data_IF_692418000808
#
_entry.id   IF_692418000808
#
_cell.length_a   1.000
_cell.length_b   1.000
_cell.length_c   1.000
_cell.angle_alpha   90.00
_cell.angle_beta   90.00
_cell.angle_gamma   90.00
#
_symmetry.space_group_name_H-M   'P 1'
#
loop_
_entity.id
_entity.type
_entity.pdbx_description
1 polymer ?
#
# COMPACT_ATOMS: atom_id res chain seq x y z
N UNK A 1 -5.69 -0.66 23.76
CA UNK A 1 -5.85 -1.90 23.12
C UNK A 1 -5.41 -2.52 21.96
N UNK A 2 -4.85 -3.55 21.70
CA UNK A 2 -3.71 -4.05 20.85
C UNK A 2 -5.23 -3.77 19.28
N UNK A 3 -6.23 -4.25 19.60
CA UNK A 3 -7.52 -4.12 19.05
C UNK A 3 -7.92 -2.71 18.13
N UNK A 4 -7.11 -1.86 19.29
CA UNK A 4 -7.79 -0.43 18.90
C UNK A 4 -6.40 0.66 18.26
N UNK A 5 -5.47 -0.56 18.01
CA UNK A 5 -4.23 0.40 17.33
C UNK A 5 -3.68 -0.18 16.29
N UNK A 6 -4.74 -1.41 16.08
CA UNK A 6 -4.50 -2.03 14.51
C UNK A 6 -4.53 -1.37 13.22
N UNK A 7 -5.71 -0.42 13.51
CA UNK A 7 -6.29 0.07 12.26
C UNK A 7 -5.51 1.47 12.09
N UNK A 8 -4.53 2.34 13.14
CA UNK A 8 -4.30 3.50 13.34
C UNK A 8 -2.61 3.35 12.69
N UNK A 9 -2.24 4.46 12.07
CA UNK A 9 -0.77 4.78 11.57
C UNK A 9 -0.19 4.18 12.28
N UNK A 10 1.06 3.35 12.35
CA UNK A 10 1.88 2.49 12.77
C UNK A 10 3.33 3.39 13.00
N UNK A 11 3.57 4.78 12.26
CA UNK A 11 4.51 5.79 12.22
C UNK A 11 3.80 6.46 13.42
N UNK A 12 3.03 6.92 13.31
CA UNK A 12 2.11 8.06 14.47
C UNK A 12 2.09 7.43 15.46
N UNK A 13 1.70 5.59 15.68
CA UNK A 13 1.66 5.29 17.38
C UNK A 13 3.11 5.12 17.95
N UNK A 14 3.85 4.63 16.82
CA UNK A 14 5.79 4.24 17.07
C UNK A 14 6.03 6.18 17.91
N UNK A 15 6.09 7.01 16.85
CA UNK A 15 6.38 8.47 17.00
C UNK A 15 5.86 8.74 18.43
N UNK A 16 4.50 8.50 18.86
CA UNK A 16 3.68 9.25 19.94
C UNK A 16 4.41 8.67 21.15
N UNK A 17 4.51 7.54 21.12
CA UNK A 17 4.67 6.59 22.20
C UNK A 17 6.14 6.55 22.88
N UNK A 18 7.53 7.26 21.70
CA UNK A 18 8.78 7.45 22.05
C UNK A 18 8.74 8.71 22.75
N UNK A 19 8.25 9.48 22.33
CA UNK A 19 7.92 10.89 22.74
C UNK A 19 7.16 10.78 24.02
N UNK A 20 6.35 10.57 24.54
CA UNK A 20 5.46 10.24 25.75
C UNK A 20 6.42 9.00 26.33
N UNK A 21 7.01 8.21 26.39
CA UNK A 21 8.03 7.68 26.74
C UNK A 21 9.18 8.48 27.78
N UNK A 22 9.83 9.53 26.73
CA UNK A 22 10.33 10.33 27.04
C UNK A 22 10.55 11.80 27.79
N UNK A 23 9.26 12.12 27.99
CA UNK A 23 8.48 13.69 28.47
C UNK A 23 7.60 13.70 29.43
N UNK A 24 7.02 12.23 29.46
CA UNK A 24 5.48 11.88 30.04
C UNK A 24 4.56 12.71 29.82
N UNK A 25 4.76 13.40 28.97
CA UNK A 25 3.39 14.51 28.13
C UNK A 25 2.75 13.84 27.20
N UNK A 26 1.10 13.50 27.00
CA UNK A 26 0.32 13.37 26.67
C UNK A 26 0.67 13.84 24.93
N UNK A 27 0.27 12.98 24.17
CA UNK A 27 0.29 13.41 22.75
C UNK A 27 -0.63 12.62 22.20
N UNK A 28 -1.36 14.37 21.58
CA UNK A 28 -2.40 13.93 20.86
C UNK A 28 -2.01 13.93 19.31
N UNK A 29 -2.79 13.16 18.52
CA UNK A 29 -2.30 12.46 17.06
C UNK A 29 -3.99 12.80 16.36
N UNK A 30 -3.82 13.52 15.10
CA UNK A 30 -4.68 13.73 13.83
C UNK A 30 -3.80 12.74 12.97
N UNK A 31 -4.79 12.09 12.57
CA UNK A 31 -4.37 10.97 11.13
C UNK A 31 -5.07 11.39 10.28
N UNK A 32 -4.72 12.59 9.43
CA UNK A 32 -4.99 13.18 8.20
C UNK A 32 -4.42 12.92 7.27
N UNK A 33 -4.72 11.27 6.81
CA UNK A 33 -3.64 10.62 5.42
C UNK A 33 -4.80 9.97 4.21
N UNK A 34 -4.42 9.97 3.24
CA UNK A 34 -5.01 9.38 2.08
C UNK A 34 -3.98 8.84 1.28
N UNK A 35 -3.56 7.11 1.12
CA UNK A 35 -2.72 6.66 0.60
C UNK A 35 -2.50 7.15 -1.22
N UNK A 36 -1.28 7.41 -1.82
CA UNK A 36 -1.34 7.88 -3.39
C UNK A 36 -1.67 9.13 -3.89
N UNK A 37 -1.82 9.66 -2.57
CA UNK A 37 -2.35 11.51 -2.99
C UNK A 37 -1.43 12.10 -3.40
N UNK A 38 -1.36 13.08 -4.37
CA UNK A 38 -0.56 14.11 -4.89
C UNK A 38 -0.61 15.34 -3.83
N UNK A 39 0.28 15.84 -4.14
CA UNK A 39 0.65 17.11 -2.95
C UNK A 39 -0.13 18.63 -3.37
N UNK A 40 -0.81 18.53 -5.01
CA UNK A 40 -1.49 19.67 -5.17
C UNK A 40 -2.85 19.22 -4.29
N UNK A 41 -3.09 17.85 -4.00
CA UNK A 41 -4.77 17.81 -3.68
C UNK A 41 -4.93 18.36 -1.90
N UNK A 42 -3.47 18.49 -1.58
CA UNK A 42 -3.83 19.24 0.12
C UNK A 42 -3.07 20.54 0.00
N UNK A 43 -3.38 21.25 -1.25
CA UNK A 43 -3.06 22.40 -1.21
C UNK A 43 -4.36 23.58 -1.21
N UNK A 44 -4.31 24.69 -0.47
CA UNK A 44 -5.72 25.30 -0.39
C UNK A 44 -5.54 25.87 -1.73
N UNK A 45 -6.99 26.86 -2.44
CA UNK A 45 -6.99 27.48 -3.57
C UNK A 45 -6.16 28.58 -3.81
N UNK A 46 -6.25 29.30 -2.50
CA UNK A 46 -5.29 30.62 -2.26
C UNK A 46 -3.71 29.91 -2.56
N UNK A 47 -3.23 28.95 -1.66
CA UNK A 47 -1.66 28.21 -2.45
C UNK A 47 -1.76 27.82 -3.33
N UNK A 48 -2.52 27.33 -4.26
CA UNK A 48 -2.64 27.01 -5.94
C UNK A 48 -2.29 28.10 -6.93
N UNK A 49 -2.49 29.77 -6.20
CA UNK A 49 -2.32 30.83 -6.71
C UNK A 49 -1.21 30.60 -8.03
N UNK A 50 0.30 30.44 -7.62
CA UNK A 50 1.23 30.71 -8.18
C UNK A 50 1.37 29.35 -9.73
N UNK A 51 0.55 28.57 -9.49
CA UNK A 51 0.31 27.16 -10.08
C UNK A 51 -0.77 27.21 -10.96
N UNK A 52 -1.19 28.31 -12.05
CA UNK A 52 -2.01 28.26 -12.70
C UNK A 52 -2.75 27.37 -13.40
N UNK A 53 -1.85 25.78 -13.65
CA UNK A 53 -2.52 24.86 -14.14
C UNK A 53 -3.43 24.03 -12.89
N UNK A 54 -2.64 23.83 -12.16
CA UNK A 54 -3.81 23.35 -11.31
C UNK A 54 -4.99 23.56 -10.61
N UNK A 55 -5.11 25.11 -10.78
CA UNK A 55 -6.27 26.17 -10.61
C UNK A 55 -7.29 25.77 -11.71
N UNK A 56 -6.84 26.02 -13.24
CA UNK A 56 -7.76 25.17 -14.53
C UNK A 56 -8.34 23.81 -14.41
N UNK A 57 -7.44 22.85 -13.53
CA UNK A 57 -7.50 21.30 -13.45
C UNK A 57 -8.95 21.25 -13.03
N UNK A 58 -8.46 22.14 -10.81
CA UNK A 58 -10.01 22.63 -10.02
C UNK A 58 -10.92 22.71 -10.82
N UNK A 59 -11.06 23.91 -11.49
CA UNK A 59 -12.14 24.47 -12.67
C UNK A 59 -13.37 23.25 -13.37
N UNK A 60 -12.55 22.21 -13.87
CA UNK A 60 -12.92 21.38 -14.77
C UNK A 60 -13.71 20.30 -13.97
N UNK A 61 -13.05 20.18 -12.51
CA UNK A 61 -13.76 19.32 -11.84
C UNK A 61 -14.80 20.31 -10.51
N UNK A 62 -15.26 21.21 -10.91
CA UNK A 62 -16.44 21.81 -10.27
C UNK A 62 -17.30 21.45 -10.70
N UNK A 63 -17.36 21.11 -12.19
CA UNK A 63 -18.41 20.35 -12.75
C UNK A 63 -19.37 18.84 -12.25
N UNK A 64 -20.62 19.24 -11.52
CA UNK A 64 -21.21 18.55 -10.87
C UNK A 64 -21.60 17.48 -12.27
N UNK A 65 -22.30 17.73 -12.91
CA UNK A 65 -22.43 17.45 -14.58
C UNK A 65 -21.56 16.34 -15.01
N UNK A 66 -20.38 16.73 -14.99
CA UNK A 66 -19.26 16.56 -15.03
C UNK A 66 -18.75 14.92 -14.62
N UNK A 67 -18.41 15.04 -13.63
CA UNK A 67 -18.20 14.05 -12.15
C UNK A 67 -19.20 13.17 -12.54
N UNK A 68 -20.34 13.37 -12.38
CA UNK A 68 -21.73 12.72 -12.24
C UNK A 68 -21.26 11.71 -13.62
N UNK A 69 -21.00 12.34 -14.97
CA UNK A 69 -21.00 11.58 -16.31
C UNK A 69 -19.73 10.31 -16.04
N UNK A 70 -18.63 11.74 -15.47
CA UNK A 70 -17.79 10.17 -15.76
C UNK A 70 -17.78 9.33 -14.49
N UNK A 71 -18.13 9.35 -13.19
CA UNK A 71 -18.52 8.60 -12.45
C UNK A 71 -19.43 7.05 -13.15
N UNK A 72 -20.59 7.39 -13.70
CA UNK A 72 -21.26 7.03 -14.94
C UNK A 72 -20.42 5.96 -15.66
N UNK A 73 -19.96 5.71 -16.15
CA UNK A 73 -18.61 5.70 -17.04
C UNK A 73 -18.02 4.53 -16.39
N UNK A 74 -17.63 5.02 -15.24
CA UNK A 74 -16.30 4.17 -14.30
C UNK A 74 -16.96 2.42 -14.04
N UNK A 75 -17.92 2.00 -14.32
CA UNK A 75 -19.03 1.31 -14.40
C UNK A 75 -17.56 -0.19 -13.72
N UNK A 76 -17.07 -0.50 -12.52
CA UNK A 76 -16.14 -1.36 -12.33
C UNK A 76 -17.10 -2.63 -12.01
N UNK A 77 -18.53 -2.31 -11.31
CA UNK A 77 -19.33 -3.31 -11.13
C UNK A 77 -19.44 -3.78 -11.76
N UNK A 78 -20.01 -3.29 -13.14
CA UNK A 78 -20.13 -4.42 -14.24
C UNK A 78 -19.37 -5.39 -14.85
N UNK A 79 -17.79 -4.65 -14.76
CA UNK A 79 -16.77 -5.24 -15.05
C UNK A 79 -16.42 -6.37 -14.02
N UNK A 80 -16.64 -6.46 -12.90
CA UNK A 80 -16.90 -7.56 -11.36
C UNK A 80 -17.74 -8.37 -11.95
N UNK A 81 -19.04 -8.01 -12.10
CA UNK A 81 -20.18 -8.61 -12.35
C UNK A 81 -19.51 -9.95 -13.64
N UNK A 82 -19.47 -9.38 -14.51
CA UNK A 82 -19.13 -9.91 -15.71
C UNK A 82 -17.98 -11.22 -15.61
N UNK A 83 -16.61 -10.36 -14.84
CA UNK A 83 -15.74 -11.34 -14.16
C UNK A 83 -16.27 -12.53 -13.25
N UNK A 84 -16.91 -12.44 -12.14
CA UNK A 84 -17.21 -13.08 -11.30
C UNK A 84 -18.53 -14.47 -12.29
N UNK A 85 -19.54 -13.84 -13.44
CA UNK A 85 -20.11 -14.58 -14.31
C UNK A 85 -19.49 -15.45 -15.29
N UNK A 86 -18.59 -14.94 -15.47
CA UNK A 86 -17.94 -15.52 -17.11
C UNK A 86 -15.82 -16.94 -16.32
N UNK A 87 -16.03 -16.72 -14.37
CA UNK A 87 -15.12 -17.53 -13.87
C UNK A 87 -15.48 -18.69 -14.33
N UNK A 88 -15.07 -19.74 -14.86
CA UNK A 88 -15.49 -21.19 -15.04
C UNK A 88 -14.71 -22.12 -13.46
N UNK A 89 -13.49 -21.40 -12.87
CA UNK A 89 -13.05 -21.88 -11.73
C UNK A 89 -14.31 -21.95 -10.27
N UNK A 90 -15.27 -21.02 -10.47
CA UNK A 90 -16.50 -20.54 -9.40
C UNK A 90 -17.47 -21.41 -9.88
N UNK A 91 -18.06 -21.75 -11.46
CA UNK A 91 -19.28 -22.53 -11.84
C UNK A 91 -18.98 -23.61 -12.38
N UNK A 92 -18.11 -24.07 -12.37
CA UNK A 92 -17.80 -25.61 -12.65
C UNK A 92 -18.47 -26.21 -11.92
N UNK A 93 -18.54 -27.80 -11.80
CA UNK A 93 -19.59 -28.56 -11.02
C UNK A 93 -18.80 -29.28 -9.93
N UNK A 94 -17.79 -29.16 -9.53
CA UNK A 94 -16.60 -28.94 -8.88
C UNK A 94 -16.02 -27.57 -9.26
N UNK A 95 -15.99 -26.80 -8.45
CA UNK A 95 -15.48 -25.41 -8.44
C UNK A 95 -13.50 -26.05 -7.86
N UNK A 96 -13.02 -24.81 -8.71
CA UNK A 96 -11.45 -25.15 -8.48
C UNK A 96 -10.88 -24.92 -7.54
N UNK A 97 -11.47 -24.60 -5.91
CA UNK A 97 -10.62 -24.14 -4.85
C UNK A 97 -10.97 -25.51 -3.96
N UNK A 98 -11.97 -26.52 -4.92
CA UNK A 98 -12.53 -27.77 -4.05
C UNK A 98 -11.09 -28.93 -3.43
N UNK A 99 -11.36 -28.88 -2.11
CA UNK A 99 -10.37 -30.04 -2.42
C UNK A 99 -9.82 -31.38 -3.03
N UNK A 100 -10.72 -32.17 -3.45
CA UNK A 100 -10.89 -32.76 -4.27
C UNK A 100 -11.06 -33.00 -6.24
N UNK A 101 -10.73 -31.16 -6.50
CA UNK A 101 -10.68 -30.76 -7.63
C UNK A 101 -9.32 -31.43 -8.36
N UNK A 102 -9.95 -32.32 -9.21
CA UNK A 102 -9.08 -32.83 -10.41
C UNK A 102 -8.20 -31.61 -11.18
N UNK A 103 -7.18 -31.48 -10.58
CA UNK A 103 -6.47 -30.41 -11.59
C UNK A 103 -5.52 -30.96 -12.77
N UNK A 104 -5.28 -31.99 -12.99
CA UNK A 104 -4.25 -33.25 -13.48
C UNK A 104 -4.18 -32.68 -14.97
N UNK A 105 -5.13 -31.64 -15.56
CA UNK A 105 -4.77 -31.10 -16.76
C UNK A 105 -4.04 -29.58 -16.47
N UNK A 106 -3.90 -29.20 -15.65
CA UNK A 106 -3.67 -27.89 -15.54
C UNK A 106 -2.15 -27.72 -16.21
N UNK A 107 -1.79 -26.63 -16.38
CA UNK A 107 -0.37 -25.82 -16.74
C UNK A 107 0.59 -26.00 -15.69
N UNK A 108 1.74 -26.66 -15.10
CA UNK A 108 3.04 -26.44 -14.22
C UNK A 108 3.18 -25.05 -14.65
N UNK A 109 3.43 -23.90 -13.57
CA UNK A 109 3.88 -22.97 -14.06
C UNK A 109 5.05 -22.68 -12.83
N UNK A 110 6.02 -21.22 -12.67
CA UNK A 110 6.30 -21.07 -11.52
C UNK A 110 5.59 -19.88 -11.54
N UNK A 111 5.63 -19.07 -10.04
CA UNK A 111 4.54 -18.08 -9.64
C UNK A 111 5.60 -16.87 -10.30
N UNK A 112 6.75 -16.87 -10.41
CA UNK A 112 7.69 -15.82 -10.14
C UNK A 112 8.13 -15.89 -12.30
N UNK A 113 7.29 -16.47 -12.98
CA UNK A 113 7.13 -15.96 -14.37
C UNK A 113 6.38 -15.28 -14.72
N UNK A 114 6.57 -14.94 -16.00
CA UNK A 114 5.34 -13.92 -16.82
C UNK A 114 4.68 -14.56 -17.71
N UNK A 115 5.00 -16.02 -17.49
CA UNK A 115 4.59 -16.41 -19.20
C UNK A 115 2.95 -16.91 -18.83
N UNK A 116 2.26 -16.93 -17.79
CA UNK A 116 1.11 -17.27 -17.35
C UNK A 116 0.25 -16.27 -17.16
N UNK A 117 0.63 -14.52 -17.40
CA UNK A 117 0.52 -13.56 -17.11
C UNK A 117 -0.26 -12.74 -18.75
N UNK A 118 1.07 -13.18 -19.62
CA UNK A 118 0.67 -12.98 -21.03
C UNK A 118 0.65 -13.83 -22.30
N UNK A 119 0.02 -13.19 -23.64
CA UNK A 119 -0.64 -13.91 -24.54
C UNK A 119 0.45 -13.13 -26.07
N UNK A 120 1.38 -13.86 -26.03
CA UNK A 120 1.89 -12.51 -26.67
C UNK A 120 2.67 -11.62 -25.72
N UNK A 121 2.70 -10.29 -26.45
CA UNK A 121 2.58 -9.21 -26.12
C UNK A 121 1.93 -8.49 -24.68
N UNK A 122 0.67 -9.20 -25.13
CA UNK A 122 -0.46 -8.35 -23.96
C UNK A 122 -0.62 -8.88 -22.83
N UNK A 123 -1.05 -8.24 -21.86
CA UNK A 123 -1.48 -9.07 -20.65
C UNK A 123 -2.63 -9.36 -20.58
N UNK A 124 -2.76 -10.35 -19.99
CA UNK A 124 -3.97 -11.42 -19.47
C UNK A 124 -4.63 -11.28 -18.65
N UNK A 125 -5.80 -10.15 -18.32
CA UNK A 125 -6.76 -9.42 -17.39
C UNK A 125 -7.87 -10.08 -16.73
N UNK A 126 -8.49 -10.29 -15.45
CA UNK A 126 -9.35 -11.30 -15.47
C UNK A 126 -9.09 -12.20 -14.26
N UNK A 127 -9.49 -13.57 -14.27
CA UNK A 127 -8.85 -14.42 -12.90
C UNK A 127 -8.25 -15.35 -13.36
N UNK A 128 -6.76 -15.57 -12.41
CA UNK A 128 -6.25 -16.67 -12.89
C UNK A 128 -5.97 -17.40 -11.84
N UNK A 129 -6.15 -18.82 -11.56
CA UNK A 129 -5.89 -19.63 -10.64
C UNK A 129 -5.02 -20.43 -10.87
N UNK A 130 -4.30 -20.53 -9.47
CA UNK A 130 -3.26 -21.46 -9.00
C UNK A 130 -3.35 -22.56 -7.59
N UNK A 131 -3.08 -23.65 -8.41
CA UNK A 131 -3.32 -24.63 -7.30
C UNK A 131 -1.47 -25.65 -7.07
N UNK A 132 -1.05 -25.94 -6.04
CA UNK A 132 -0.36 -26.33 -5.13
C UNK A 132 -0.08 -27.56 -4.23
N UNK A 133 0.08 -28.51 -3.82
CA UNK A 133 -0.30 -29.86 -3.12
C UNK A 133 0.97 -29.30 -2.02
N UNK A 134 1.26 -29.64 -0.73
CA UNK A 134 2.02 -29.43 -0.11
C UNK A 134 1.82 -30.93 1.35
N UNK A 135 2.84 -31.25 1.78
CA UNK A 135 2.63 -32.00 3.12
C UNK A 135 2.82 -31.06 4.06
N UNK A 136 2.29 -31.96 4.98
CA UNK A 136 1.99 -31.61 6.63
C UNK A 136 2.25 -32.84 7.25
N UNK A 137 3.30 -32.77 8.10
CA UNK A 137 3.47 -33.93 9.33
C UNK A 137 2.60 -34.22 10.20
N UNK A 138 2.54 -35.25 10.86
CA UNK A 138 1.65 -35.42 12.02
C UNK A 138 1.66 -34.43 12.59
N UNK A 139 2.69 -34.01 13.09
CA UNK A 139 3.06 -33.20 14.56
C UNK A 139 2.08 -31.66 14.43
N UNK A 140 2.34 -31.15 12.97
CA UNK A 140 1.74 -29.90 12.27
C UNK A 140 0.09 -29.96 12.05
N UNK A 141 0.13 -31.44 11.97
CA UNK A 141 -1.25 -31.32 10.88
C UNK A 141 -2.59 -30.96 12.83
N UNK A 142 -3.43 -30.31 12.36
CA UNK A 142 -4.48 -30.12 13.04
C UNK A 142 -4.23 -28.14 14.10
N UNK A 143 -2.49 -27.79 13.77
CA UNK A 143 -2.31 -26.73 14.02
C UNK A 143 -3.22 -25.46 13.56
N UNK A 144 -2.85 -24.85 14.34
CA UNK A 144 -3.02 -22.99 13.98
C UNK A 144 -1.44 -22.73 13.38
N UNK A 145 -2.03 -22.19 12.07
CA UNK A 145 -0.43 -21.97 11.03
C UNK A 145 -0.75 -20.38 10.29
N UNK A 146 0.13 -19.59 10.23
CA UNK A 146 0.04 -18.48 9.13
C UNK A 146 0.56 -18.77 7.93
N UNK A 147 -0.26 -18.16 7.06
CA UNK A 147 0.31 -18.38 5.72
C UNK A 147 0.58 -17.35 5.16
N UNK A 148 1.53 -16.77 4.46
CA UNK A 148 2.35 -16.09 4.27
C UNK A 148 2.55 -16.02 2.44
N UNK A 149 2.04 -15.01 1.37
CA UNK A 149 2.10 -15.37 -0.05
C UNK A 149 2.39 -13.31 -0.48
N UNK A 150 3.61 -13.34 -0.13
CA UNK A 150 4.34 -12.13 -0.60
C UNK A 150 3.28 -10.93 -0.54
N UNK A 151 3.48 -10.46 -1.85
CA UNK A 151 2.38 -9.42 -2.44
C UNK A 151 1.82 -9.93 -3.79
N UNK A 152 0.57 -9.61 -4.28
CA UNK A 152 0.06 -9.98 -5.25
C UNK A 152 -0.53 -8.90 -5.89
N UNK A 153 -0.17 -8.57 -7.30
CA UNK A 153 -1.11 -7.66 -8.19
C UNK A 153 -1.83 -8.15 -9.23
N UNK A 154 -2.94 -7.75 -9.07
CA UNK A 154 -3.29 -6.81 -8.17
C UNK A 154 -4.28 -7.26 -6.75
N UNK A 155 -5.33 -7.97 -6.84
CA UNK A 155 -6.32 -8.92 -5.41
C UNK A 155 -6.02 -10.64 -5.90
N UNK A 156 -6.43 -11.23 -4.74
CA UNK A 156 -6.67 -12.54 -4.42
C UNK A 156 -7.77 -13.14 -3.58
N UNK A 157 -7.99 -14.00 -3.65
CA UNK A 157 -8.80 -14.82 -2.72
C UNK A 157 -8.16 -16.29 -2.48
N UNK A 158 -8.18 -16.83 -1.36
CA UNK A 158 -6.82 -18.56 -0.97
C UNK A 158 -7.94 -18.98 -0.28
N UNK A 159 -7.69 -20.24 -0.63
CA UNK A 159 -8.46 -21.32 0.05
C UNK A 159 -7.44 -22.21 0.28
N UNK A 160 -7.85 -23.08 1.39
CA UNK A 160 -6.39 -23.69 2.06
C UNK A 160 -8.02 -25.48 1.64
N UNK A 161 -7.44 -26.65 1.26
CA UNK A 161 -8.03 -27.47 1.71
C UNK A 161 -9.86 -27.60 1.02
N UNK A 162 -9.85 -25.97 0.38
CA UNK A 162 -11.50 -26.11 -0.38
C UNK A 162 -12.25 -24.72 0.71
N UNK A 163 -10.94 -24.66 1.60
CA UNK A 163 -11.69 -23.65 2.41
C UNK A 163 -11.19 -22.19 2.45
N UNK A 164 -12.03 -21.25 2.21
CA UNK A 164 -11.52 -19.91 2.60
C UNK A 164 -10.63 -19.37 3.31
N UNK A 165 -9.60 -18.71 3.42
CA UNK A 165 -8.77 -18.51 4.25
C UNK A 165 -8.49 -16.95 4.35
N UNK A 166 -8.71 -16.47 3.29
CA UNK A 166 -8.13 -14.82 3.37
C UNK A 166 -8.48 -14.26 1.58
N UNK A 167 -8.80 -12.77 1.75
CA UNK A 167 -8.37 -11.93 0.44
C UNK A 167 -8.07 -10.46 0.70
N UNK A 168 -7.23 -10.24 0.37
CA UNK A 168 -6.84 -8.66 -0.43
C UNK A 168 -7.21 -8.08 -1.84
N UNK A 169 -7.89 -6.89 -1.43
CA UNK A 169 -8.38 -6.26 -2.74
C UNK A 169 -7.44 -5.67 -3.44
N UNK A 170 -6.24 -5.41 -2.78
CA UNK A 170 -5.19 -4.21 -3.83
C UNK A 170 -3.76 -4.81 -3.27
N UNK A 171 -3.19 -4.33 -4.55
CA UNK A 171 -1.70 -4.94 -4.46
C UNK A 171 -0.70 -4.78 -3.47
N UNK A 172 -0.25 -3.86 -2.85
CA UNK A 172 -0.02 -3.96 -2.00
C UNK A 172 0.70 -4.31 -0.58
N UNK A 173 -0.66 -4.72 0.43
CA UNK A 173 -0.34 -5.15 1.62
C UNK A 173 0.15 -6.82 1.56
N UNK A 174 0.68 -7.12 2.30
CA UNK A 174 1.20 -8.28 2.02
C UNK A 174 -0.15 -9.63 2.44
N UNK A 175 0.21 -10.18 1.90
CA UNK A 175 -0.98 -11.41 2.24
C UNK A 175 -0.10 -12.35 3.26
N UNK A 176 -0.90 -12.26 4.45
CA UNK A 176 -1.02 -12.38 5.98
C UNK A 176 -2.26 -13.18 6.28
N UNK A 177 -2.20 -14.51 5.80
CA UNK A 177 -3.58 -15.56 6.46
C UNK A 177 -4.14 -15.92 7.57
N UNK A 178 -4.87 -16.33 8.34
CA UNK A 178 -4.50 -17.33 9.64
C UNK A 178 -5.03 -18.63 8.59
N UNK A 179 -4.32 -19.51 9.07
CA UNK A 179 -5.22 -21.31 8.98
C UNK A 179 -5.23 -21.91 9.95
N UNK A 180 -6.86 -21.52 10.07
CA UNK A 180 -7.80 -22.15 11.49
C UNK A 180 -7.16 -23.72 12.15
N UNK A 181 -6.93 -23.87 13.36
CA UNK A 181 -6.98 -24.97 13.47
C UNK A 181 -7.56 -26.23 13.65
N UNK A 182 -7.00 -27.41 13.06
CA UNK A 182 -8.05 -27.98 12.75
C UNK A 182 -8.12 -28.48 11.09
N UNK A 183 -7.51 -27.12 10.34
CA UNK A 183 -7.67 -27.53 8.88
C UNK A 183 -6.77 -27.99 7.77
N UNK A 184 -6.00 -28.14 8.67
CA UNK A 184 -4.48 -28.61 7.93
C UNK A 184 -4.84 -30.11 8.12
N UNK A 185 -4.44 -31.54 7.39
CA UNK A 185 -4.40 -32.79 7.89
C UNK A 185 -2.95 -33.29 7.89
N UNK A 186 -2.81 -34.57 8.23
CA UNK A 186 -1.19 -35.62 8.17
C UNK A 186 -1.36 -35.66 6.55
N UNK A 187 -0.49 -35.66 5.90
CA UNK A 187 -0.11 -36.06 4.77
C UNK A 187 -0.36 -35.03 3.39
N UNK A 188 -0.82 -34.87 2.37
CA UNK A 188 -1.44 -34.29 1.54
C UNK A 188 -2.11 -33.34 2.08
N UNK A 189 -1.83 -31.54 1.17
CA UNK A 189 -2.94 -30.66 1.78
C UNK A 189 -3.16 -30.03 -0.07
N UNK A 190 -4.02 -28.80 -0.07
CA UNK A 190 -4.12 -28.26 -1.32
C UNK A 190 -4.15 -27.05 -0.97
N UNK A 191 -3.33 -25.93 -1.60
CA UNK A 191 -3.46 -24.43 -1.71
C UNK A 191 -4.10 -24.14 -3.23
N UNK A 192 -4.83 -23.17 -2.81
CA UNK A 192 -6.02 -22.51 -4.10
C UNK A 192 -5.83 -21.12 -3.95
N UNK A 193 -5.10 -20.48 -5.00
CA UNK A 193 -4.74 -18.95 -5.20
C UNK A 193 -5.73 -18.80 -6.47
N UNK A 194 -6.40 -17.49 -6.32
CA UNK A 194 -7.62 -17.28 -7.54
C UNK A 194 -7.28 -15.53 -7.29
N UNK A 195 -6.37 -15.18 -8.21
CA UNK A 195 -5.72 -13.93 -8.60
C UNK A 195 -6.28 -13.25 -9.27
N UNK A 196 -6.94 -12.15 -9.35
CA UNK A 196 -7.37 -11.14 -9.91
C UNK A 196 -6.71 -9.72 -11.13
N UNK A 197 -6.57 -9.82 -12.04
CA UNK A 197 -5.93 -8.68 -12.81
C UNK A 197 -6.97 -7.49 -13.24
N UNK A 198 -6.60 -6.51 -12.76
CA UNK A 198 -7.65 -5.16 -13.36
C UNK A 198 -7.41 -4.79 -14.45
N UNK A 199 -5.95 -5.03 -14.70
CA UNK A 199 -5.31 -3.60 -15.88
C UNK A 199 -4.01 -3.98 -15.79
N UNK A 200 -3.32 -4.20 -14.77
CA UNK A 200 -1.88 -3.95 -14.61
C UNK A 200 -0.82 -5.31 -14.99
N UNK A 201 0.30 -5.36 -14.74
CA UNK A 201 0.93 -6.83 -14.98
C UNK A 201 1.01 -7.70 -13.91
N UNK A 202 -0.19 -8.51 -13.77
CA UNK A 202 -0.34 -9.63 -12.35
C UNK A 202 1.07 -10.36 -12.45
N UNK A 203 1.42 -10.43 -10.84
CA UNK A 203 2.71 -11.05 -10.44
C UNK A 203 2.48 -11.44 -9.02
N UNK A 204 3.27 -12.17 -8.72
CA UNK A 204 3.45 -12.54 -7.73
C UNK A 204 5.30 -11.67 -6.89
N UNK A 205 5.45 -10.60 -6.47
CA UNK A 205 6.25 -10.37 -5.99
C UNK A 205 7.63 -11.01 -5.24
N UNK A 206 8.58 -11.14 -6.22
CA UNK A 206 9.93 -11.75 -5.90
C UNK A 206 10.64 -11.02 -4.83
N UNK A 207 11.15 -12.29 -3.88
CA UNK A 207 11.84 -11.84 -2.19
C UNK A 207 10.58 -11.73 -1.40
N UNK A 208 9.44 -12.04 -1.33
CA UNK A 208 9.28 -12.03 -0.17
C UNK A 208 8.48 -13.20 0.19
N UNK A 209 7.92 -13.51 1.82
CA UNK A 209 7.58 -14.92 2.19
C UNK A 209 6.84 -15.67 0.88
N UNK A 210 6.49 -16.76 0.81
CA UNK A 210 6.06 -17.59 0.23
C UNK A 210 6.24 -19.09 1.48
N UNK A 211 5.07 -18.67 2.36
CA UNK A 211 5.35 -19.87 2.99
C UNK A 211 4.15 -20.25 4.08
N UNK A 212 4.20 -21.65 4.64
CA UNK A 212 3.23 -21.66 6.14
C UNK A 212 4.23 -21.50 6.91
N UNK A 213 3.79 -20.98 8.31
CA UNK A 213 4.22 -20.93 9.73
C UNK A 213 3.78 -21.19 10.85
N UNK A 214 4.34 -22.28 11.43
CA UNK A 214 3.53 -22.72 12.65
C UNK A 214 4.49 -22.63 13.92
N UNK A 215 3.94 -22.60 14.94
CA UNK A 215 4.15 -22.08 16.08
C UNK A 215 3.69 -20.79 16.70
N UNK A 216 3.75 -20.56 17.98
CA UNK A 216 3.46 -19.63 18.75
C UNK A 216 4.35 -18.35 18.69
N UNK A 217 4.93 -18.69 17.59
CA UNK A 217 5.73 -16.90 17.64
C UNK A 217 5.04 -15.64 16.77
N UNK A 218 5.85 -14.88 16.47
CA UNK A 218 5.54 -13.61 15.63
C UNK A 218 5.54 -14.48 13.86
N UNK A 219 4.80 -13.93 13.04
CA UNK A 219 4.67 -14.56 11.99
C UNK A 219 5.84 -14.77 10.84
N UNK A 220 7.36 -13.93 11.43
CA UNK A 220 8.10 -14.34 10.90
C UNK A 220 9.15 -14.84 11.53
N UNK A 221 8.86 -15.29 12.63
CA UNK A 221 9.39 -16.56 13.32
C UNK A 221 8.77 -17.75 14.06
N UNK A 222 8.52 -18.55 13.35
CA UNK A 222 7.88 -19.49 13.17
C UNK A 222 8.71 -20.70 13.45
N UNK A 223 8.23 -21.78 14.55
CA UNK A 223 8.90 -22.79 14.96
C UNK A 223 9.42 -23.95 13.89
N UNK A 224 7.96 -24.28 12.59
CA UNK A 224 8.71 -24.89 11.92
C UNK A 224 7.67 -24.18 10.65
N UNK A 225 8.44 -24.47 9.49
CA UNK A 225 7.92 -23.34 7.96
C UNK A 225 8.07 -24.85 6.95
N UNK A 226 6.56 -24.33 5.96
CA UNK A 226 6.85 -25.42 4.69
C UNK A 226 6.93 -23.98 3.76
N UNK A 227 7.87 -24.46 2.55
CA UNK A 227 7.95 -23.76 2.02
C UNK A 227 7.10 -23.79 0.43
N UNK A 228 6.41 -22.50 -0.12
CA UNK A 228 5.53 -22.59 -1.58
C UNK A 228 6.08 -21.96 -2.81
N UNK A 229 7.89 -22.04 -2.02
CA UNK A 229 8.08 -21.48 -3.85
C UNK A 229 8.00 -22.62 -4.91
N UNK A 230 8.52 -22.54 -5.86
CA UNK A 230 8.58 -23.15 -6.98
C UNK A 230 7.61 -23.74 -7.65
N UNK A 231 7.41 -25.39 -8.28
CA UNK A 231 5.99 -25.16 -9.35
C UNK A 231 4.89 -25.24 -8.67
N UNK A 232 4.00 -24.96 -9.45
CA UNK A 232 2.43 -24.39 -8.82
C UNK A 232 1.43 -24.88 -10.18
N UNK A 233 0.61 -25.07 -10.58
CA UNK A 233 -0.07 -25.39 -11.14
C UNK A 233 -1.53 -24.52 -11.49
N UNK A 234 -1.23 -23.96 -12.83
CA UNK A 234 -1.94 -22.86 -13.40
C UNK A 234 -2.86 -23.29 -14.13
N UNK A 235 -4.17 -22.57 -14.21
CA UNK A 235 -5.34 -22.37 -14.75
C UNK A 235 -5.94 -21.08 -15.74
N UNK A 236 -6.32 -20.41 -16.62
CA UNK A 236 -7.15 -19.40 -16.51
C UNK A 236 -8.32 -19.49 -16.74
N UNK A 237 -9.26 -18.90 -15.25
CA UNK A 237 -10.40 -18.90 -14.87
C UNK A 237 -11.42 -18.14 -16.33
N UNK A 238 -10.95 -16.74 -16.20
CA UNK A 238 -12.36 -15.94 -17.02
C UNK A 238 -10.65 -14.89 -17.26
N UNK A 239 -10.78 -14.74 -18.90
CA UNK A 239 -10.16 -13.96 -19.50
C UNK A 239 -11.14 -12.69 -19.79
N UNK A 240 -10.55 -11.69 -19.37
CA UNK A 240 -11.07 -9.85 -19.53
C UNK A 240 -10.49 -8.84 -19.89
N UNK A 241 -11.52 -8.07 -20.17
CA UNK A 241 -10.47 -7.13 -21.13
C UNK A 241 -10.21 -6.34 -19.74
N UNK A 242 -9.12 -5.17 -19.88
CA UNK A 242 -9.29 -4.33 -19.01
C UNK A 242 -9.83 -3.69 -17.95
N UNK A 243 -9.77 -3.58 -16.69
CA UNK A 243 -11.12 -3.22 -15.84
C UNK A 243 -11.21 -1.68 -16.33
N UNK A 244 -12.03 -0.93 -16.24
CA UNK A 244 -12.15 0.44 -16.23
C UNK A 244 -11.50 1.08 -14.84
N UNK A 245 -10.20 2.48 -15.35
CA UNK A 245 -9.72 3.01 -14.84
C UNK A 245 -11.19 3.88 -13.88
N UNK A 246 -10.28 3.92 -12.91
CA UNK A 246 -11.14 4.97 -11.81
C UNK A 246 -10.74 6.44 -11.45
N UNK A 247 -11.13 7.64 -11.71
CA UNK A 247 -11.10 8.96 -11.53
C UNK A 247 -11.23 8.86 -9.65
N UNK A 248 -9.72 9.27 -9.29
CA UNK A 248 -9.82 9.44 -7.62
C UNK A 248 -10.02 10.87 -7.52
N UNK A 249 -10.92 11.56 -7.68
CA UNK A 249 -12.14 12.96 -7.92
C UNK A 249 -10.98 13.53 -6.21
N UNK A 250 -10.79 13.08 -5.18
CA UNK A 250 -10.53 13.25 -3.95
C UNK A 250 -9.15 13.66 -4.34
N UNK A 251 -8.30 13.35 -5.23
CA UNK A 251 -6.74 13.28 -5.52
C UNK A 251 -6.90 14.87 -6.33
N UNK A 252 -7.66 15.65 -6.93
CA UNK A 252 -7.85 16.54 -7.43
C UNK A 252 -7.05 17.72 -6.68
N UNK A 253 -6.85 18.74 -7.54
CA UNK A 253 -6.06 19.82 -7.06
C UNK A 253 -7.28 20.56 -6.26
N UNK A 254 -7.03 20.61 -4.27
CA UNK A 254 -7.57 21.34 -3.17
C UNK A 254 -8.84 20.04 -3.00
N UNK A 255 -8.88 18.83 -3.10
CA UNK A 255 -9.46 17.94 -2.83
C UNK A 255 -9.31 17.64 -1.57
N UNK A 256 -8.43 17.20 -0.99
CA UNK A 256 -7.74 16.70 -0.05
C UNK A 256 -7.67 17.87 0.93
N UNK A 257 -7.60 18.95 1.03
CA UNK A 257 -7.64 20.27 1.43
C UNK A 257 -8.56 20.38 1.52
N UNK A 258 -9.72 20.82 1.13
CA UNK A 258 -11.08 21.15 1.51
C UNK A 258 -11.35 20.41 2.67
N UNK A 259 -11.83 18.42 1.98
CA UNK A 259 -12.39 17.99 3.38
C UNK A 259 -11.70 17.63 4.09
N UNK A 260 -10.25 17.37 4.29
CA UNK A 260 -9.54 17.25 5.60
C UNK A 260 -8.48 17.59 6.51
N UNK A 261 -8.38 19.07 5.98
CA UNK A 261 -7.69 20.00 6.18
C UNK A 261 -8.26 21.07 6.88
N UNK A 262 -9.08 22.23 5.47
CA UNK A 262 -9.79 23.01 6.18
C UNK A 262 -10.63 22.73 7.90
N UNK A 263 -11.58 21.51 7.79
CA UNK A 263 -12.40 21.31 8.76
C UNK A 263 -11.56 21.35 10.24
N UNK A 264 -10.02 21.63 9.88
CA UNK A 264 -8.82 20.92 11.41
C UNK A 264 -8.59 21.88 11.69
N UNK A 265 -8.58 23.79 11.09
CA UNK A 265 -8.21 24.31 11.13
C UNK A 265 -8.11 25.62 12.79
N UNK A 266 -9.43 24.98 13.37
CA UNK A 266 -9.96 25.62 14.46
C UNK A 266 -9.24 24.38 15.60
N UNK A 267 -8.29 23.36 15.08
CA UNK A 267 -7.48 23.00 16.35
C UNK A 267 -5.99 23.79 16.19
N UNK A 268 -6.15 23.13 17.64
CA UNK A 268 -4.35 24.24 17.74
C UNK A 268 -3.51 22.63 17.35
N UNK A 269 -2.51 22.83 16.71
CA UNK A 269 -1.40 21.82 16.28
C UNK A 269 -0.27 22.26 16.74
N UNK A 270 0.99 21.22 17.17
CA UNK A 270 2.00 21.92 17.29
C UNK A 270 3.08 21.54 16.29
N UNK A 271 2.88 20.75 15.28
CA UNK A 271 3.39 20.43 13.90
C UNK A 271 2.54 19.51 12.95
N UNK A 272 3.22 19.31 12.03
CA UNK A 272 2.83 18.37 11.09
C UNK A 272 4.16 17.43 10.60
N UNK A 273 3.98 16.06 10.62
CA UNK A 273 4.35 15.22 9.98
C UNK A 273 3.95 15.16 8.64
N UNK A 274 4.93 14.94 7.13
CA UNK A 274 4.50 14.85 6.24
C UNK A 274 5.39 13.79 5.30
N UNK A 275 4.27 12.64 5.24
CA UNK A 275 5.37 11.17 4.04
C UNK A 275 4.27 11.30 3.21
N UNK A 276 4.77 11.54 2.26
CA UNK A 276 4.08 11.72 0.85
C UNK A 276 5.21 11.76 -0.42
N UNK A 277 4.67 11.29 -1.05
CA UNK A 277 5.89 12.26 -2.81
C UNK A 277 5.51 10.95 -3.96
N UNK A 278 5.06 9.62 -3.04
CA UNK A 278 5.17 8.48 -4.80
C UNK A 278 4.50 8.74 -5.43
N UNK A 279 3.47 9.69 -5.66
CA UNK A 279 2.40 9.75 -6.79
C UNK A 279 3.47 11.36 -7.68
N UNK A 280 3.74 12.06 -6.80
CA UNK A 280 4.78 12.80 -7.97
C UNK A 280 6.09 13.11 -8.07
N UNK A 281 6.42 11.72 -8.25
CA UNK A 281 7.72 11.46 -8.78
C UNK A 281 8.01 11.45 -9.99
N UNK A 282 6.95 11.31 -11.17
CA UNK A 282 6.94 11.70 -12.20
C UNK A 282 6.90 12.92 -12.82
N UNK A 283 6.52 13.87 -11.50
CA UNK A 283 6.52 15.40 -11.92
C UNK A 283 7.01 15.62 -10.70
N UNK A 284 8.42 15.29 -10.16
CA UNK A 284 9.33 15.49 -9.20
C UNK A 284 9.96 17.19 -9.59
N UNK A 285 10.19 18.06 -10.49
CA UNK A 285 10.74 18.95 -10.84
C UNK A 285 9.69 20.68 -10.42
N UNK A 286 8.82 20.05 -10.23
CA UNK A 286 7.81 20.83 -9.64
C UNK A 286 7.18 20.77 -8.13
N UNK A 287 7.75 19.46 -7.62
CA UNK A 287 7.40 18.64 -6.41
C UNK A 287 7.89 19.83 -4.63
N UNK A 288 9.43 20.58 -5.57
CA UNK A 288 9.88 21.50 -4.75
C UNK A 288 9.00 22.71 -4.09
N UNK A 289 8.50 23.08 -5.19
CA UNK A 289 8.28 24.44 -5.26
C UNK A 289 6.22 24.58 -4.74
N UNK A 290 5.82 23.31 -4.92
CA UNK A 290 4.07 23.35 -4.61
C UNK A 290 4.49 22.36 -3.00
N UNK A 291 5.16 21.64 -2.44
CA UNK A 291 5.56 21.58 -1.22
C UNK A 291 5.89 22.73 -0.43
N UNK A 292 6.83 23.51 -1.00
CA UNK A 292 7.24 24.65 -0.16
C UNK A 292 5.95 25.64 -0.11
N UNK A 293 4.96 25.82 -1.14
CA UNK A 293 3.86 26.12 -1.24
C UNK A 293 2.65 25.68 -0.30
N UNK A 294 2.69 24.56 -0.34
CA UNK A 294 1.68 24.07 0.58
C UNK A 294 2.53 23.86 2.24
N UNK A 295 3.96 23.86 2.58
CA UNK A 295 3.64 24.18 3.68
C UNK A 295 3.52 26.03 4.04
N UNK A 296 3.98 26.99 3.53
CA UNK A 296 3.43 28.49 3.32
C UNK A 296 1.90 28.37 3.41
N UNK A 297 1.26 27.82 2.97
CA UNK A 297 -0.14 27.92 2.99
C UNK A 297 -0.90 26.92 4.49
N UNK A 298 0.09 26.05 4.88
CA UNK A 298 -1.05 25.61 6.03
C UNK A 298 -0.70 26.91 7.54
N UNK A 299 0.86 27.23 6.82
CA UNK A 299 1.30 28.23 8.08
C UNK A 299 0.37 29.05 8.33
N UNK A 300 0.27 29.96 7.25
CA UNK A 300 -1.14 31.14 6.86
C UNK A 300 -2.49 30.62 7.26
N UNK A 301 -2.22 29.53 7.13
CA UNK A 301 -4.03 29.38 7.45
C UNK A 301 -4.43 28.93 8.63
N UNK A 302 -3.56 28.30 9.42
CA UNK A 302 -3.11 28.06 11.11
C UNK A 302 -2.44 29.26 11.85
N UNK A 303 -2.58 30.24 11.11
CA UNK A 303 -1.93 31.28 12.06
C UNK A 303 -0.60 31.32 12.76
N UNK A 304 0.24 30.80 12.06
CA UNK A 304 1.66 29.77 13.06
C UNK A 304 2.65 29.74 11.84
N UNK A 305 3.38 31.20 11.43
CA UNK A 305 4.45 31.22 10.42
C UNK A 305 5.59 30.65 10.76
N UNK A 306 5.46 29.90 11.90
CA UNK A 306 6.55 29.01 12.90
C UNK A 306 6.36 27.76 12.92
N UNK A 307 5.22 27.01 12.69
CA UNK A 307 4.99 25.54 12.60
C UNK A 307 6.00 24.70 12.29
N UNK A 308 6.39 23.93 12.80
CA UNK A 308 7.33 22.56 12.42
C UNK A 308 7.01 21.80 11.60
N UNK A 309 7.76 21.42 10.12
CA UNK A 309 7.42 20.64 9.41
C UNK A 309 8.46 19.53 9.39
N UNK A 310 7.93 18.01 9.54
CA UNK A 310 9.00 16.85 9.43
C UNK A 310 8.58 16.29 8.50
N UNK A 311 9.51 16.15 7.48
CA UNK A 311 9.54 15.88 6.16
C UNK A 311 9.82 14.41 6.02
N UNK A 312 9.51 13.30 5.65
CA UNK A 312 9.67 11.96 5.56
C UNK A 312 9.93 11.68 4.40
N UNK A 313 11.51 11.57 3.95
CA UNK A 313 12.39 10.73 2.91
C UNK A 313 10.91 9.77 2.58
N UNK A 314 11.27 9.81 0.77
CA UNK A 314 10.76 8.81 0.45
C UNK A 314 11.56 7.55 0.72
N UNK A 315 11.06 5.89 0.87
CA UNK A 315 12.39 4.80 1.18
C UNK A 315 13.22 4.31 -0.51
N UNK A 316 14.14 3.84 0.13
CA UNK A 316 14.34 3.33 -1.51
C UNK A 316 13.00 2.40 -1.52
N UNK A 317 13.14 2.41 -3.37
CA UNK A 317 12.33 1.34 -3.82
C UNK A 317 12.77 1.53 -5.66
N UNK A 318 12.23 0.52 -6.11
CA UNK A 318 12.14 0.28 -7.70
C UNK A 318 13.86 -0.98 -7.55
N UNK A 319 13.39 -2.26 -8.96
CA UNK A 319 14.62 -2.92 -8.87
C UNK A 319 15.27 -2.32 -9.13
N UNK A 320 17.32 -2.64 -8.83
CA UNK A 320 17.78 -2.28 -9.08
C UNK A 320 18.49 -2.72 -10.01
N UNK A 321 17.59 -3.45 -11.08
CA UNK A 321 17.64 -3.31 -12.83
C UNK A 321 16.83 -2.22 -13.59
N UNK A 322 16.25 -1.60 -13.16
CA UNK A 322 15.23 -0.08 -13.04
C UNK A 322 15.95 0.88 -13.27
N UNK A 323 16.92 1.39 -13.57
CA UNK A 323 18.34 2.34 -13.83
C UNK A 323 17.19 4.28 -13.86
N UNK A 324 16.28 4.39 -15.12
CA UNK A 324 15.94 5.52 -15.15
C UNK A 324 14.67 5.53 -13.73
N UNK A 325 13.73 4.64 -13.50
CA UNK A 325 13.12 4.71 -12.30
C UNK A 325 14.11 5.23 -10.79
N UNK A 326 14.77 4.59 -10.60
CA UNK A 326 15.69 4.72 -9.66
C UNK A 326 16.34 6.03 -9.25
N UNK A 327 16.98 6.45 -10.84
CA UNK A 327 17.28 7.45 -11.25
C UNK A 327 16.27 8.88 -10.67
N UNK A 328 15.03 8.56 -10.83
CA UNK A 328 14.06 9.68 -10.58
C UNK A 328 13.37 9.35 -9.37
N UNK A 329 13.70 8.76 -8.79
CA UNK A 329 13.49 8.49 -7.19
C UNK A 329 14.46 9.30 -6.50
N UNK A 330 15.25 8.88 -6.95
CA UNK A 330 16.90 10.03 -6.24
C UNK A 330 16.59 11.41 -6.12
N UNK A 331 16.42 12.04 -7.77
CA UNK A 331 16.18 13.16 -7.64
C UNK A 331 15.09 13.61 -6.89
N UNK A 332 13.86 12.78 -6.97
CA UNK A 332 12.63 12.95 -5.93
C UNK A 332 13.22 13.61 -4.28
N UNK A 333 13.79 12.42 -3.75
CA UNK A 333 14.18 12.48 -2.60
C UNK A 333 15.69 13.79 -2.45
N UNK A 334 15.92 14.24 -3.59
CA UNK A 334 16.67 15.61 -3.64
C UNK A 334 16.20 16.57 -3.27
N UNK A 335 14.77 16.64 -3.96
CA UNK A 335 13.92 17.52 -3.86
C UNK A 335 13.22 18.09 -2.65
N UNK A 336 13.00 16.61 -1.89
CA UNK A 336 12.50 16.81 -0.43
C UNK A 336 13.77 17.34 0.53
N UNK A 337 14.37 16.99 0.18
CA UNK A 337 15.81 17.70 0.87
C UNK A 337 16.19 19.20 0.97
N UNK A 338 15.83 19.51 -0.38
CA UNK A 338 15.79 20.83 -0.55
C UNK A 338 15.04 21.64 0.07
N UNK A 339 13.79 21.32 -0.30
CA UNK A 339 12.73 22.02 0.53
C UNK A 339 12.96 22.19 1.84
N UNK A 340 13.70 21.42 2.54
CA UNK A 340 13.78 21.03 4.53
C UNK A 340 15.38 22.28 4.08
N UNK A 341 16.19 22.00 3.58
CA UNK A 341 17.41 22.96 3.58
C UNK A 341 17.05 24.56 3.83
N UNK A 342 15.80 24.87 2.43
CA UNK A 342 15.80 25.95 1.99
C UNK A 342 14.38 26.97 3.45
N UNK A 343 13.88 26.03 4.02
CA UNK A 343 12.77 26.35 4.82
C UNK A 343 12.82 26.39 5.78
N UNK A 344 12.81 27.46 7.03
CA UNK A 344 12.65 27.34 8.53
C UNK A 344 11.74 26.83 8.91
N UNK A 345 12.11 25.96 10.01
CA UNK A 345 11.15 24.87 10.79
C UNK A 345 10.95 23.82 10.03
N UNK A 346 11.65 23.26 8.82
CA UNK A 346 11.01 22.15 8.39
C UNK A 346 12.63 21.14 8.36
N UNK A 347 12.13 20.03 9.08
CA UNK A 347 13.79 18.92 8.98
C UNK A 347 12.95 17.63 7.95
N UNK A 348 14.24 16.84 7.27
CA UNK A 348 14.06 15.87 6.93
C UNK A 348 14.39 14.91 8.05
N UNK A 349 13.67 13.71 7.73
CA UNK A 349 13.54 12.54 8.37
C UNK A 349 14.18 11.43 7.16
N UNK A 350 15.11 10.98 7.26
CA UNK A 350 15.54 9.68 6.20
C UNK A 350 15.03 8.93 6.57
N UNK A 351 14.98 8.34 5.70
CA UNK A 351 13.86 7.02 5.16
C UNK A 351 14.26 5.86 4.25
N UNK A 352 15.58 6.35 3.08
CA UNK A 352 15.87 5.85 2.35
C UNK A 352 16.46 4.10 2.84
N UNK A 353 17.07 4.39 3.74
CA UNK A 353 17.86 2.91 4.30
C UNK A 353 16.99 2.08 5.22
N UNK A 354 15.64 2.30 4.95
CA UNK A 354 14.15 1.29 5.27
C UNK A 354 13.51 1.29 4.72
N UNK A 355 13.86 0.91 3.63
CA UNK A 355 13.05 1.01 2.14
C UNK A 355 13.48 -0.85 1.70
N UNK A 356 12.96 -1.23 1.04
CA UNK A 356 13.18 -2.40 0.27
C UNK A 356 12.64 -1.97 -1.26
N UNK A 357 13.94 -2.98 -1.97
CA UNK A 357 13.60 -1.98 -3.63
C UNK A 357 11.75 -3.03 -4.34
N UNK A 358 11.34 -4.18 -3.58
CA UNK A 358 10.61 -4.50 -3.71
C UNK A 358 9.30 -4.31 -3.56
N UNK A 359 8.86 -3.46 -2.29
CA UNK A 359 7.45 -2.85 -1.76
C UNK A 359 8.43 -1.24 -1.37
N UNK A 360 7.18 -0.44 -2.02
CA UNK A 360 6.88 0.88 -1.99
C UNK A 360 6.35 1.60 -0.29
N UNK A 361 6.36 0.39 0.23
CA UNK A 361 5.30 0.59 2.02
C UNK A 361 6.47 0.12 3.08
N UNK A 362 7.84 0.45 3.64
CA UNK A 362 8.53 -0.03 4.33
C UNK A 362 8.16 -0.41 5.24
N UNK A 363 8.13 -1.75 6.06
CA UNK A 363 8.31 -2.32 7.43
C UNK A 363 8.36 -1.74 8.32
N UNK A 364 9.76 -1.50 8.68
CA UNK A 364 9.81 -0.64 9.71
C UNK A 364 9.73 0.70 10.22
N UNK A 365 8.15 0.91 10.17
CA UNK A 365 7.44 1.79 10.85
C UNK A 365 8.01 2.06 12.59
N UNK A 366 8.68 1.26 13.24
CA UNK A 366 9.12 1.64 14.21
C UNK A 366 10.82 2.49 14.63
N UNK A 367 11.28 1.83 13.81
CA UNK A 367 12.35 2.94 13.68
C UNK A 367 12.21 4.09 13.17
N UNK A 368 11.29 4.54 11.87
CA UNK A 368 11.30 5.67 11.47
C UNK A 368 10.35 6.51 12.46
N UNK A 369 9.45 6.35 12.93
CA UNK A 369 8.71 6.88 14.19
C UNK A 369 9.87 6.65 15.50
N UNK A 370 10.84 6.34 15.80
CA UNK A 370 11.48 6.74 16.28
C UNK A 370 12.77 7.89 15.94
N UNK A 371 12.95 7.98 14.78
CA UNK A 371 13.48 9.23 13.69
C UNK A 371 12.72 10.41 14.31
N UNK A 372 11.91 10.42 13.67
CA UNK A 372 10.74 11.54 13.62
C UNK A 372 10.50 12.31 15.40
N UNK A 373 10.64 11.21 16.54
CA UNK A 373 10.68 11.28 17.60
C UNK A 373 11.58 12.28 18.36
N UNK A 374 12.85 11.79 17.98
CA UNK A 374 14.12 11.83 17.98
C UNK A 374 14.34 13.56 17.34
N UNK A 375 13.95 13.70 16.08
CA UNK A 375 14.33 15.17 15.53
C UNK A 375 12.95 16.38 16.51
N UNK A 376 11.98 15.86 16.73
CA UNK A 376 11.23 16.49 17.58
C UNK A 376 11.35 16.97 19.30
N UNK A 377 12.23 16.09 19.55
CA UNK A 377 12.66 16.09 21.12
C UNK A 377 13.73 17.03 21.38
N UNK A 378 14.67 16.89 19.84
CA UNK A 378 15.51 17.72 20.28
C UNK A 378 15.11 19.48 19.63
N UNK A 379 14.34 19.86 18.88
CA UNK A 379 13.32 20.91 18.63
C UNK A 379 12.91 21.17 19.96
N UNK A 380 12.09 21.08 20.74
CA UNK A 380 11.53 21.00 22.07
C UNK A 380 12.78 21.47 22.99
N UNK A 381 13.96 20.39 22.72
CA UNK A 381 15.18 21.14 24.30
C UNK A 381 15.49 22.35 23.80
N UNK A 382 15.80 22.53 22.40
CA UNK A 382 16.21 24.17 22.12
C UNK A 382 15.14 25.33 22.64
N UNK A 383 13.84 24.76 22.22
CA UNK A 383 13.20 26.19 22.59
C UNK A 383 13.01 26.26 24.05
N UNK A 384 13.16 25.16 25.02
CA UNK A 384 12.91 25.27 26.40
C UNK A 384 14.53 26.10 27.12
N UNK A 385 15.11 25.93 26.26
CA UNK A 385 16.86 26.71 26.42
C UNK A 385 16.69 28.01 26.24
N UNK A 386 16.04 28.72 25.79
CA UNK A 386 15.54 30.21 25.37
C UNK A 386 15.02 30.73 25.64
#
# INVERSE_FOLDING_TARGET
TPENVMPFSALAYFFAKDVYQKTKVPVGIINSSVGGSPVEAWISEEGLKPFPYYLNEKRIYESDDLVESMKKEERSHAWNVALCQGDKGMHEATPWYAADYDDSNWTETDLFTSGWATNGLNTVNGSHWFRKDFQVSAQQAGEKATLRLGCIVDADSVYVNGTFVGTVSYQYPPRIYTIPAGLLKAGKNTITIRLFSYGGRPQFVKEKPYKILFGKGQPEKGESEINLEGSWKYHLGAPMPAAPGQTAFHYKPTGLYNAMIAPLLNYTVSGVIWYQGESNVSRRNEYKDLLTAMISDWRQRWNKSDMPFYIIELADFLSPTDKGGRTAWAEFRKAQAEVADTNKNVTLIKNSDLGEWNDIHPLDKKTLGQRVAAAILIEMNTKNRK
#
